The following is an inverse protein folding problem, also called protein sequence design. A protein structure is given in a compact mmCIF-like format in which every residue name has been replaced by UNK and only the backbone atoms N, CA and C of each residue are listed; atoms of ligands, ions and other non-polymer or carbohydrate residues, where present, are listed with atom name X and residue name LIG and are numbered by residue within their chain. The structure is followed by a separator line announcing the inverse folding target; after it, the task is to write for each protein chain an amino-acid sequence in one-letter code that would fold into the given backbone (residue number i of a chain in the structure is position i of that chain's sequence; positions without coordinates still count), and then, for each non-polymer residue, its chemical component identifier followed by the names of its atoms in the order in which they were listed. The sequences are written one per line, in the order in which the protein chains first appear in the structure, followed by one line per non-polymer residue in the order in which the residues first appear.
data_IF_069936553811
#
_entry.id   IF_069936553811
#
_cell.length_a   1.000
_cell.length_b   1.000
_cell.length_c   1.000
_cell.angle_alpha   90.00
_cell.angle_beta   90.00
_cell.angle_gamma   90.00
#
_symmetry.space_group_name_H-M   'P 1'
#
loop_
_entity.id
_entity.type
_entity.pdbx_description
1 polymer ?
#
# COMPACT_ATOMS: atom_id res chain seq x y z
N UNK A 1 -12.93 -14.23 16.85
CA UNK A 1 -11.49 -13.55 17.32
C UNK A 1 -11.09 -12.78 16.28
N UNK A 2 -10.33 -11.47 17.07
CA UNK A 2 -9.44 -11.03 16.07
C UNK A 2 -7.94 -12.05 15.83
N UNK A 3 -7.07 -12.13 15.02
CA UNK A 3 -6.24 -12.51 14.49
C UNK A 3 -5.16 -11.25 13.81
N UNK A 4 -3.99 -10.92 14.43
CA UNK A 4 -3.04 -9.88 13.42
C UNK A 4 -3.00 -10.46 11.94
N UNK A 5 -2.60 -9.63 11.42
CA UNK A 5 -1.73 -10.09 10.27
C UNK A 5 -0.75 -11.16 9.93
N UNK A 6 -0.07 -10.80 11.00
CA UNK A 6 1.39 -11.34 10.81
C UNK A 6 1.00 -12.74 11.89
N UNK A 7 -0.18 -13.23 12.26
CA UNK A 7 -0.40 -14.34 13.22
C UNK A 7 -1.26 -15.11 11.99
N UNK A 8 -1.34 -15.02 10.84
CA UNK A 8 -2.20 -15.92 10.18
C UNK A 8 -1.76 -17.22 9.66
N UNK A 9 -0.35 -17.75 9.69
CA UNK A 9 0.04 -19.12 10.23
C UNK A 9 -0.88 -20.08 10.62
N UNK A 10 -1.03 -19.28 12.23
CA UNK A 10 -2.19 -19.87 13.36
C UNK A 10 -2.94 -20.43 12.94
N UNK A 11 -3.55 -19.45 11.45
CA UNK A 11 -5.11 -20.17 11.19
C UNK A 11 -5.11 -21.54 10.78
N UNK A 12 -3.92 -22.03 10.05
CA UNK A 12 -3.83 -23.29 9.46
C UNK A 12 -4.01 -24.68 10.95
N UNK A 13 -3.76 -24.31 12.17
CA UNK A 13 -4.26 -25.79 12.87
C UNK A 13 -5.67 -25.40 13.63
N UNK A 14 -6.73 -24.59 12.98
CA UNK A 14 -7.42 -25.20 13.99
C UNK A 14 -8.98 -24.76 12.55
N UNK A 15 -10.17 -25.68 12.76
CA UNK A 15 -10.98 -25.55 11.91
C UNK A 15 -12.28 -24.19 12.07
N UNK A 16 -11.63 -23.14 11.22
CA UNK A 16 -12.75 -22.14 11.42
C UNK A 16 -13.87 -22.06 10.45
N UNK A 17 -14.99 -21.67 10.43
CA UNK A 17 -16.45 -21.70 9.54
C UNK A 17 -15.92 -20.71 8.61
N UNK A 18 -15.30 -19.39 8.84
CA UNK A 18 -15.60 -18.42 8.04
C UNK A 18 -14.38 -17.22 8.65
N UNK A 19 -13.68 -16.68 7.50
CA UNK A 19 -12.43 -15.70 7.81
C UNK A 19 -12.95 -14.36 7.27
N UNK A 20 -12.63 -13.53 7.97
CA UNK A 20 -13.12 -12.02 7.59
C UNK A 20 -11.34 -11.11 7.72
N UNK A 21 -11.08 -11.33 6.23
CA UNK A 21 -10.31 -10.17 5.96
C UNK A 21 -10.30 -8.96 5.46
N UNK A 22 -10.53 -7.62 6.39
CA UNK A 22 -10.88 -6.00 6.12
C UNK A 22 -9.84 -5.18 6.33
N UNK A 23 -10.04 -4.25 5.53
CA UNK A 23 -8.88 -3.13 5.56
C UNK A 23 -8.44 -2.39 4.32
N UNK A 24 -7.77 -1.79 4.36
CA UNK A 24 -7.49 -0.91 2.99
C UNK A 24 -6.52 -0.98 2.32
N UNK A 25 -5.44 -2.03 3.14
CA UNK A 25 -4.14 -3.04 2.25
C UNK A 25 -4.37 -4.20 1.59
N UNK A 26 -4.76 -4.02 0.47
CA UNK A 26 -5.10 -4.73 -0.82
C UNK A 26 -4.17 -5.80 -0.67
N UNK A 27 -2.99 -5.11 -0.78
CA UNK A 27 -1.35 -5.90 -1.32
C UNK A 27 -1.43 -7.09 -0.36
N UNK A 28 -1.12 -6.37 0.82
CA UNK A 28 -0.92 -7.85 1.93
C UNK A 28 -2.03 -8.67 2.09
N UNK A 29 -3.61 -8.72 1.93
CA UNK A 29 -4.45 -9.27 1.64
C UNK A 29 -4.28 -10.66 0.84
N UNK A 30 -4.05 -9.87 -0.40
CA UNK A 30 -3.83 -10.73 -1.37
C UNK A 30 -2.75 -11.86 -1.27
N UNK A 31 -1.72 -10.80 -1.18
CA UNK A 31 -0.43 -11.84 -0.75
C UNK A 31 -0.19 -13.41 0.86
N UNK A 32 -1.12 -12.33 1.17
CA UNK A 32 -1.97 -13.44 2.36
C UNK A 32 -2.93 -14.69 1.96
N UNK A 33 -3.86 -14.55 0.99
CA UNK A 33 -4.86 -15.14 0.30
C UNK A 33 -4.15 -16.40 -0.13
N UNK A 34 -2.91 -15.84 -0.80
CA UNK A 34 -2.28 -16.47 -2.15
C UNK A 34 -1.40 -17.58 -0.85
N UNK A 35 -0.38 -17.12 0.10
CA UNK A 35 0.36 -17.47 0.89
C UNK A 35 -0.23 -18.90 1.88
N UNK A 36 -1.09 -18.13 2.28
CA UNK A 36 -1.28 -18.79 3.99
C UNK A 36 -2.88 -19.66 3.63
N UNK A 37 -3.68 -19.06 2.74
CA UNK A 37 -5.00 -19.70 2.45
C UNK A 37 -4.97 -20.36 1.39
N UNK A 38 -4.85 -19.95 0.19
CA UNK A 38 -4.93 -21.29 -1.13
C UNK A 38 -3.90 -22.69 -1.34
N UNK A 39 -2.29 -21.26 -0.62
CA UNK A 39 -1.35 -22.58 -1.18
C UNK A 39 -1.40 -23.89 -0.52
N UNK A 40 -2.13 -23.89 0.68
CA UNK A 40 -2.05 -25.53 1.27
C UNK A 40 -3.25 -25.85 1.27
N UNK A 41 -4.21 -25.50 0.33
CA UNK A 41 -5.49 -25.99 0.62
C UNK A 41 -5.68 -26.93 -0.78
N UNK A 42 -6.33 -28.38 -0.59
CA UNK A 42 -5.80 -29.26 -0.97
C UNK A 42 -7.75 -29.56 -1.81
N UNK A 43 -8.43 -28.82 -1.16
CA UNK A 43 -9.91 -29.09 -1.59
C UNK A 43 -10.25 -28.06 -3.36
N UNK A 44 -11.54 -28.13 -3.58
CA UNK A 44 -12.52 -27.21 -4.19
C UNK A 44 -12.39 -25.81 -3.94
N UNK A 45 -11.64 -24.82 -4.77
CA UNK A 45 -12.14 -23.23 -4.58
C UNK A 45 -13.04 -23.00 -5.67
N UNK A 46 -13.74 -22.10 -4.95
CA UNK A 46 -14.67 -21.28 -5.34
C UNK A 46 -14.50 -19.92 -5.39
N UNK A 47 -14.38 -19.21 -6.46
CA UNK A 47 -14.44 -17.67 -6.25
C UNK A 47 -15.42 -16.79 -6.49
N UNK A 48 -16.34 -16.00 -5.81
CA UNK A 48 -17.27 -14.95 -6.16
C UNK A 48 -17.26 -13.77 -6.04
N UNK A 49 -18.09 -12.81 -6.65
CA UNK A 49 -18.09 -11.45 -6.04
C UNK A 49 -19.14 -11.43 -5.14
N UNK A 50 -19.16 -10.23 -4.11
CA UNK A 50 -20.21 -10.30 -3.38
C UNK A 50 -22.10 -9.80 -4.31
N UNK A 51 -21.85 -9.74 -5.27
CA UNK A 51 -23.09 -9.30 -6.21
C UNK A 51 -23.44 -10.63 -6.19
N UNK A 52 -22.57 -11.06 -6.98
CA UNK A 52 -23.37 -12.79 -7.56
C UNK A 52 -23.74 -13.88 -6.20
N UNK A 53 -23.16 -13.76 -5.35
CA UNK A 53 -23.39 -14.01 -3.93
C UNK A 53 -24.80 -13.81 -3.98
N UNK A 54 -25.29 -11.80 -3.36
CA UNK A 54 -26.19 -11.38 -3.21
C UNK A 54 -27.56 -12.16 -4.25
N UNK A 55 -26.53 -12.23 -5.29
CA UNK A 55 -28.15 -12.26 -6.48
C UNK A 55 -28.29 -13.71 -6.38
N UNK A 56 -27.17 -14.89 -6.25
CA UNK A 56 -27.61 -16.47 -6.45
C UNK A 56 -27.75 -16.81 -4.88
N UNK A 57 -28.34 -16.49 -3.67
CA UNK A 57 -27.25 -16.44 -2.48
C UNK A 57 -28.09 -18.04 -1.77
N UNK A 58 -29.22 -18.31 -2.00
CA UNK A 58 -30.13 -19.53 -2.09
C UNK A 58 -29.26 -20.90 -2.72
N UNK A 59 -29.64 -20.98 -3.62
CA UNK A 59 -28.88 -21.66 -4.80
C UNK A 59 -27.53 -22.35 -4.17
N UNK A 60 -26.52 -20.67 -4.15
CA UNK A 60 -25.35 -21.47 -3.60
C UNK A 60 -25.17 -21.85 -2.29
N UNK A 61 -26.44 -21.62 -1.30
CA UNK A 61 -26.28 -22.02 0.07
C UNK A 61 -26.39 -23.66 -0.07
N UNK A 62 -27.52 -23.84 -1.41
CA UNK A 62 -28.14 -25.26 -1.58
C UNK A 62 -26.95 -26.19 -1.85
N UNK A 63 -26.33 -25.65 -2.91
CA UNK A 63 -25.09 -26.38 -3.62
C UNK A 63 -23.64 -26.61 -2.71
N UNK A 64 -24.05 -25.89 -1.46
CA UNK A 64 -22.83 -26.38 -0.17
C UNK A 64 -23.18 -27.45 0.67
N UNK A 65 -25.01 -27.64 0.60
CA UNK A 65 -25.01 -28.60 1.52
C UNK A 65 -25.06 -29.44 0.63
N UNK A 66 -25.48 -29.94 -0.58
CA UNK A 66 -25.24 -30.59 -1.71
C UNK A 66 -24.12 -31.42 -1.47
N UNK A 67 -23.34 -31.82 -0.25
CA UNK A 67 -21.58 -32.06 -0.26
C UNK A 67 -21.78 -33.22 -1.55
N UNK A 68 -20.43 -33.23 -1.55
CA UNK A 68 -19.77 -34.09 -2.68
C UNK A 68 -19.71 -35.18 -1.73
N UNK A 69 -20.12 -36.72 -2.90
CA UNK A 69 -20.29 -37.90 -3.04
C UNK A 69 -18.71 -38.19 -2.51
N UNK A 70 -17.66 -37.46 -2.62
CA UNK A 70 -15.90 -37.73 -2.16
C UNK A 70 -15.66 -37.49 -0.91
N UNK A 71 -16.53 -36.57 -0.01
CA UNK A 71 -15.47 -35.56 1.50
C UNK A 71 -14.96 -34.28 1.04
N UNK A 72 -14.49 -34.17 0.13
CA UNK A 72 -13.80 -32.79 -0.59
C UNK A 72 -14.16 -31.97 0.10
N UNK A 73 -13.14 -31.06 1.08
CA UNK A 73 -13.38 -30.03 1.52
C UNK A 73 -13.48 -28.65 0.46
N UNK A 74 -14.27 -27.94 0.74
CA UNK A 74 -14.36 -26.50 -0.30
C UNK A 74 -13.91 -25.37 0.56
N UNK A 75 -13.46 -24.30 -0.45
CA UNK A 75 -13.04 -23.20 0.02
C UNK A 75 -13.89 -22.20 -0.92
N UNK A 76 -14.17 -21.16 -0.01
CA UNK A 76 -15.48 -19.99 -1.23
C UNK A 76 -14.52 -18.89 -0.42
N UNK A 77 -13.93 -17.83 -1.78
CA UNK A 77 -13.29 -16.73 -1.69
C UNK A 77 -14.47 -16.02 -1.89
N UNK A 78 -15.05 -14.84 -1.41
CA UNK A 78 -15.92 -13.55 -2.07
C UNK A 78 -15.11 -12.93 -1.51
N UNK A 79 -15.02 -11.81 -2.71
CA UNK A 79 -14.34 -10.62 -3.18
C UNK A 79 -15.12 -9.51 -3.28
N UNK A 80 -14.41 -8.36 -2.81
CA UNK A 80 -15.04 -6.98 -2.71
C UNK A 80 -17.00 -7.10 -1.98
N UNK A 81 -16.48 -7.45 -0.56
CA UNK A 81 -17.48 -7.38 0.43
C UNK A 81 -17.99 -6.50 1.46
N UNK A 82 -18.69 -6.17 1.42
CA UNK A 82 -19.47 -5.11 2.49
C UNK A 82 -19.85 -5.22 3.44
N UNK A 83 -21.12 -4.25 4.10
CA UNK A 83 -21.88 -5.14 5.44
C UNK A 83 -22.78 -5.84 4.74
N UNK A 84 -23.71 -5.54 3.35
CA UNK A 84 -24.50 -6.54 2.32
C UNK A 84 -24.29 -8.07 2.40
N UNK A 85 -22.92 -8.65 2.60
CA UNK A 85 -23.25 -10.07 2.77
C UNK A 85 -23.20 -10.69 4.19
N UNK A 86 -23.49 -9.74 5.01
CA UNK A 86 -24.20 -9.73 6.70
C UNK A 86 -25.14 -11.61 6.83
N UNK A 87 -26.12 -10.76 5.41
CA UNK A 87 -27.20 -11.52 5.76
C UNK A 87 -27.04 -13.67 4.89
N UNK A 88 -25.90 -13.43 4.44
CA UNK A 88 -25.91 -14.49 3.98
C UNK A 88 -25.02 -15.36 4.47
N UNK A 89 -23.70 -14.87 5.32
CA UNK A 89 -23.09 -15.33 6.49
C UNK A 89 -23.83 -15.75 7.44
N UNK A 90 -24.90 -14.76 7.77
CA UNK A 90 -25.64 -15.52 9.11
C UNK A 90 -26.39 -16.68 8.58
N UNK A 91 -26.83 -16.87 7.59
CA UNK A 91 -27.53 -18.20 6.80
C UNK A 91 -26.91 -18.94 6.73
N UNK A 92 -25.56 -18.90 6.33
CA UNK A 92 -24.18 -19.95 6.02
C UNK A 92 -24.25 -20.70 7.38
N UNK A 93 -24.15 -19.77 8.10
CA UNK A 93 -23.51 -19.84 10.10
C UNK A 93 -24.76 -20.76 11.22
N UNK A 94 -25.85 -20.92 10.49
CA UNK A 94 -26.91 -21.23 10.62
C UNK A 94 -26.96 -22.89 10.39
N UNK A 95 -26.83 -22.99 8.80
CA UNK A 95 -26.68 -24.49 8.69
C UNK A 95 -25.57 -25.44 9.11
N UNK A 96 -25.39 -26.26 9.65
CA UNK A 96 -24.38 -27.30 9.46
C UNK A 96 -23.57 -27.92 8.72
N UNK A 97 -22.82 -27.05 8.60
CA UNK A 97 -21.76 -27.01 6.98
C UNK A 97 -20.55 -27.55 7.43
N UNK A 98 -19.69 -28.80 7.66
CA UNK A 98 -18.75 -29.13 8.40
C UNK A 98 -17.66 -28.74 7.56
N UNK A 99 -17.68 -28.90 6.06
CA UNK A 99 -16.21 -28.98 5.32
C UNK A 99 -16.28 -27.68 4.31
N UNK A 100 -16.62 -26.69 4.42
CA UNK A 100 -16.61 -25.16 3.99
C UNK A 100 -16.21 -24.34 4.47
N UNK A 101 -14.62 -23.99 3.79
CA UNK A 101 -14.41 -22.49 4.66
C UNK A 101 -14.91 -21.11 3.65
N UNK A 102 -15.53 -20.58 4.36
CA UNK A 102 -15.59 -19.27 3.88
C UNK A 102 -14.69 -18.06 3.88
N UNK A 103 -14.10 -17.64 2.87
CA UNK A 103 -12.85 -16.30 3.53
C UNK A 103 -13.60 -15.40 2.64
N UNK A 104 -13.93 -13.98 3.50
CA UNK A 104 -14.50 -12.58 2.77
C UNK A 104 -13.28 -12.37 2.89
N UNK A 105 -13.25 -11.24 1.44
CA UNK A 105 -11.95 -10.38 1.29
C UNK A 105 -12.73 -8.91 1.55
N UNK A 106 -12.99 -8.07 1.90
CA UNK A 106 -13.83 -6.79 2.09
C UNK A 106 -12.77 -5.67 2.41
N UNK A 107 -13.29 -4.50 1.48
CA UNK A 107 -12.31 -3.85 2.30
C UNK A 107 -12.53 -2.63 3.29
N UNK A 108 -12.44 -1.13 3.86
CA UNK A 108 -12.45 -0.96 5.65
C UNK A 108 -13.88 -1.50 5.45
N UNK A 109 -14.13 -1.79 6.69
CA UNK A 109 -15.62 -1.77 7.43
C UNK A 109 -15.50 -0.89 9.15
N UNK A 110 -16.52 -0.17 9.00
CA UNK A 110 -16.73 0.48 10.23
C UNK A 110 -16.34 0.01 11.48
N UNK A 111 -16.38 0.21 12.80
CA UNK A 111 -17.03 -0.02 13.70
C UNK A 111 -18.55 -0.50 14.02
N UNK A 112 -19.25 -0.23 13.44
CA UNK A 112 -20.59 -0.07 13.26
C UNK A 112 -21.14 -0.84 12.70
N UNK A 113 -20.65 -1.66 11.41
CA UNK A 113 -20.31 -2.64 10.81
C UNK A 113 -21.05 -3.99 11.71
N UNK A 114 -22.21 -4.19 11.01
CA UNK A 114 -22.79 -5.55 11.54
C UNK A 114 -21.66 -7.11 11.30
N UNK A 115 -21.53 -6.91 9.78
CA UNK A 115 -20.16 -8.14 9.82
C UNK A 115 -19.32 -7.98 10.74
N UNK A 116 -18.67 -6.71 10.32
CA UNK A 116 -17.31 -6.84 11.41
C UNK A 116 -17.83 -7.26 13.26
N UNK A 117 -18.79 -6.67 13.60
CA UNK A 117 -19.37 -6.95 14.83
C UNK A 117 -19.59 -8.53 15.04
N UNK A 118 -19.85 -9.09 13.74
CA UNK A 118 -20.17 -10.63 14.09
C UNK A 118 -18.84 -11.46 14.24
N UNK A 119 -18.21 -11.28 13.43
CA UNK A 119 -16.86 -11.83 13.15
C UNK A 119 -15.98 -11.67 14.54
N UNK A 120 -15.82 -10.34 15.35
CA UNK A 120 -15.20 -9.93 16.48
C UNK A 120 -15.61 -11.13 17.73
N UNK A 121 -17.13 -10.90 17.56
CA UNK A 121 -17.85 -11.23 18.72
C UNK A 121 -17.58 -12.71 19.17
N UNK A 122 -17.25 -13.72 17.92
CA UNK A 122 -17.52 -15.10 17.49
C UNK A 122 -16.24 -15.59 18.22
N UNK A 123 -16.84 -16.73 19.05
CA UNK A 123 -15.14 -17.74 18.98
C UNK A 123 -14.79 -18.54 17.66
N UNK A 124 -16.25 -18.95 16.65
CA UNK A 124 -15.71 -19.71 15.80
C UNK A 124 -15.44 -18.92 14.44
N UNK A 125 -15.19 -17.89 14.40
CA UNK A 125 -14.76 -16.67 13.28
C UNK A 125 -13.65 -16.12 13.61
N UNK A 126 -13.01 -15.98 12.42
CA UNK A 126 -11.61 -15.61 12.72
C UNK A 126 -12.25 -14.01 11.50
N UNK A 127 -11.48 -12.49 12.21
CA UNK A 127 -11.33 -11.37 12.00
C UNK A 127 -9.94 -10.86 11.70
N UNK A 128 -9.42 -10.69 10.90
CA UNK A 128 -8.29 -9.98 10.30
C UNK A 128 -7.79 -8.72 9.97
N UNK A 129 -7.58 -7.55 10.98
CA UNK A 129 -7.59 -6.27 10.37
C UNK A 129 -6.29 -6.60 9.30
N UNK A 130 -6.00 -5.30 8.24
CA UNK A 130 -5.30 -4.80 7.24
C UNK A 130 -5.24 -3.39 7.62
N UNK A 131 -3.89 -2.79 7.93
CA UNK A 131 -3.80 -1.32 8.07
C UNK A 131 -2.80 -1.02 7.00
N UNK A 132 -2.60 0.19 6.93
CA UNK A 132 -1.59 0.50 5.50
C UNK A 132 -0.31 0.55 6.58
N UNK A 133 0.36 -0.14 4.97
CA UNK A 133 1.99 -0.20 5.65
C UNK A 133 2.67 1.58 6.18
N UNK A 134 3.45 0.73 6.27
CA UNK A 134 4.56 2.10 6.87
C UNK A 134 5.68 1.84 6.48
N UNK A 135 6.74 2.63 6.39
CA UNK A 135 8.16 3.07 5.53
C UNK A 135 8.79 1.59 6.35
N UNK A 136 8.53 0.77 7.69
CA UNK A 136 9.33 -0.10 7.89
C UNK A 136 8.52 -1.18 7.69
N UNK A 137 7.04 -1.27 7.57
CA UNK A 137 6.71 -2.44 7.01
C UNK A 137 7.07 -3.03 5.83
N UNK A 138 7.05 -1.93 4.70
CA UNK A 138 7.45 -1.89 3.10
C UNK A 138 8.53 -2.66 3.81
N UNK A 139 9.86 -1.75 4.05
CA UNK A 139 11.19 -2.71 4.29
C UNK A 139 11.67 -3.61 4.77
N UNK A 140 10.58 -4.32 5.58
CA UNK A 140 10.82 -5.20 6.25
C UNK A 140 10.04 -6.39 5.15
N UNK A 141 8.98 -5.98 4.50
CA UNK A 141 8.71 -6.55 3.38
C UNK A 141 9.51 -6.78 2.19
N UNK A 142 9.95 -6.03 1.56
CA UNK A 142 11.07 -5.82 0.76
C UNK A 142 12.24 -6.49 0.78
N UNK A 143 12.87 -6.45 1.93
CA UNK A 143 14.26 -7.22 2.43
C UNK A 143 13.80 -9.27 2.16
N UNK A 144 12.58 -9.25 2.93
CA UNK A 144 12.32 -10.75 2.77
C UNK A 144 12.13 -11.21 1.02
N UNK A 145 11.42 -10.52 0.93
CA UNK A 145 11.57 -10.48 -0.75
C UNK A 145 12.53 -10.80 -1.75
N UNK A 146 13.75 -9.85 -1.41
CA UNK A 146 15.04 -10.08 -1.97
C UNK A 146 15.66 -11.54 -1.60
N UNK A 147 15.45 -11.43 -0.15
CA UNK A 147 16.29 -12.50 0.55
C UNK A 147 16.42 -13.88 0.10
N UNK A 148 14.94 -14.04 -0.06
CA UNK A 148 13.92 -15.22 -0.63
C UNK A 148 14.63 -15.79 -1.89
N UNK A 149 15.11 -14.21 -2.45
CA UNK A 149 15.75 -14.84 -3.84
C UNK A 149 17.11 -14.84 -4.15
N UNK A 150 17.76 -14.30 -3.13
CA UNK A 150 19.21 -14.02 -3.21
C UNK A 150 19.85 -12.94 -3.79
N UNK A 151 18.77 -11.74 -4.15
CA UNK A 151 19.12 -10.73 -4.34
C UNK A 151 19.23 -9.40 -3.51
N UNK A 152 20.82 -9.01 -3.97
CA UNK A 152 21.42 -7.65 -3.01
C UNK A 152 21.32 -6.67 -3.79
N UNK A 153 20.75 -5.83 -3.04
CA UNK A 153 20.49 -3.90 -3.61
C UNK A 153 21.47 -2.83 -2.12
N UNK A 154 21.61 -2.47 -2.94
CA UNK A 154 22.17 -1.36 -2.11
C UNK A 154 20.94 -0.45 -0.90
N UNK A 155 21.28 -0.32 0.06
CA UNK A 155 20.41 0.45 0.78
C UNK A 155 19.92 1.85 0.39
N UNK A 156 20.63 2.13 -0.29
CA UNK A 156 20.10 3.54 -0.78
C UNK A 156 18.98 3.33 -1.85
N UNK A 157 18.75 2.03 -2.49
CA UNK A 157 18.42 2.28 -3.59
C UNK A 157 16.53 1.26 -3.38
N UNK A 158 17.11 0.32 -2.62
CA UNK A 158 15.89 -0.05 -2.18
C UNK A 158 15.10 1.21 -1.34
N UNK A 159 15.77 1.50 -0.59
CA UNK A 159 14.62 2.78 0.03
C UNK A 159 14.16 3.97 -0.81
N UNK A 160 14.89 4.11 -2.05
CA UNK A 160 14.08 4.61 -3.03
C UNK A 160 13.07 4.34 -3.50
N UNK A 161 13.05 2.97 -4.09
CA UNK A 161 12.10 1.97 -4.55
C UNK A 161 10.72 1.89 -3.76
N UNK A 162 11.11 1.69 -2.20
CA UNK A 162 9.85 1.89 -1.58
C UNK A 162 9.19 3.04 -0.72
N UNK A 163 9.89 4.30 -1.26
CA UNK A 163 9.85 5.66 -0.79
C UNK A 163 8.65 6.31 -1.95
N UNK A 164 9.15 5.43 -3.49
CA UNK A 164 8.19 5.81 -4.78
C UNK A 164 7.03 4.84 -4.87
N UNK A 165 6.95 3.82 -4.45
CA UNK A 165 5.93 2.79 -4.23
C UNK A 165 4.82 3.46 -2.99
N UNK A 166 5.17 4.28 -2.58
CA UNK A 166 3.58 5.33 -2.04
C UNK A 166 2.92 4.65 -1.11
N UNK A 167 4.25 3.77 -0.44
CA UNK A 167 3.35 3.35 0.56
C UNK A 167 1.60 2.26 0.06
N UNK A 168 2.27 1.66 -1.56
CA UNK A 168 1.07 0.81 -1.93
C UNK A 168 2.27 -0.22 -1.73
N UNK A 169 1.92 -1.92 -1.16
CA UNK A 169 2.63 -2.78 -1.17
C UNK A 169 2.57 -3.56 -2.42
N UNK A 170 1.35 -3.43 -3.36
CA UNK A 170 1.31 -4.27 -4.61
C UNK A 170 2.20 -3.62 -5.33
N UNK A 171 2.32 -1.90 -5.39
CA UNK A 171 3.22 -1.33 -6.37
C UNK A 171 4.79 -1.49 -5.90
N UNK A 172 5.07 -1.77 -4.66
CA UNK A 172 6.29 -2.38 -4.34
C UNK A 172 6.39 -3.24 -5.09
N UNK A 173 5.82 -4.73 -4.86
CA UNK A 173 5.85 -6.02 -5.34
C UNK A 173 6.04 -5.97 -6.77
N UNK A 174 5.06 -5.54 -7.55
CA UNK A 174 5.72 -5.25 -8.96
C UNK A 174 7.08 -5.05 -9.11
N UNK A 175 7.69 -3.49 -8.74
CA UNK A 175 9.04 -3.06 -8.70
C UNK A 175 9.54 -4.04 -8.39
N UNK A 176 9.38 -5.25 -7.12
CA UNK A 176 10.75 -6.10 -6.78
C UNK A 176 10.63 -7.34 -8.01
N UNK A 177 9.53 -7.51 -8.54
CA UNK A 177 9.20 -8.47 -9.42
C UNK A 177 10.22 -8.03 -10.71
N UNK A 178 10.32 -7.10 -10.84
CA UNK A 178 10.98 -6.21 -12.20
C UNK A 178 12.17 -6.61 -12.05
N UNK A 179 12.63 -6.41 -10.62
CA UNK A 179 14.76 -6.43 -10.26
C UNK A 179 14.82 -8.45 -10.15
N UNK A 180 13.88 -8.82 -9.83
CA UNK A 180 13.83 -10.63 -10.26
C UNK A 180 13.96 -11.21 -11.39
N UNK A 181 13.16 -10.26 -12.43
CA UNK A 181 13.10 -10.73 -13.57
C UNK A 181 14.65 -10.59 -14.37
N UNK A 182 14.87 -9.21 -13.72
CA UNK A 182 16.33 -8.90 -14.65
C UNK A 182 17.46 -9.68 -14.18
N UNK A 183 17.27 -9.54 -12.71
CA UNK A 183 18.09 -10.85 -12.28
C UNK A 183 18.74 -12.35 -12.63
N UNK A 184 17.39 -12.73 -13.27
CA UNK A 184 17.32 -14.14 -13.54
C UNK A 184 18.01 -13.87 -14.90
N UNK A 185 17.94 -12.75 -15.72
CA UNK A 185 18.38 -12.32 -17.46
C UNK A 185 20.27 -11.85 -17.41
N UNK A 186 20.60 -11.15 -15.99
CA UNK A 186 21.62 -10.67 -15.69
C UNK A 186 22.43 -10.70 -14.67
N UNK A 187 23.83 -11.56 -14.67
CA UNK A 187 24.33 -11.67 -13.60
C UNK A 187 24.93 -10.87 -12.61
N UNK A 188 25.02 -9.51 -12.80
CA UNK A 188 25.80 -8.16 -12.53
C UNK A 188 24.32 -7.46 -12.56
N UNK A 189 23.45 -6.79 -11.94
CA UNK A 189 22.98 -5.69 -11.75
C UNK A 189 23.30 -4.12 -10.99
N UNK A 190 23.52 -3.40 -12.21
CA UNK A 190 23.84 -2.36 -11.61
C UNK A 190 22.43 -1.00 -11.42
N UNK A 191 23.37 -0.34 -10.04
CA UNK A 191 22.28 0.86 -9.60
C UNK A 191 21.72 1.01 -11.15
N UNK A 192 22.14 1.68 -11.74
CA UNK A 192 21.13 2.35 -13.13
C UNK A 192 20.40 0.89 -13.89
N UNK A 193 20.55 0.36 -13.94
CA UNK A 193 19.74 -1.11 -14.31
C UNK A 193 18.61 -0.82 -13.97
N UNK A 194 18.53 -1.11 -12.12
CA UNK A 194 17.26 -0.74 -11.82
C UNK A 194 16.38 0.21 -12.00
N UNK A 195 17.09 1.49 -11.99
CA UNK A 195 16.73 2.82 -12.12
C UNK A 195 15.72 2.43 -13.71
N UNK A 196 16.61 2.52 -14.20
CA UNK A 196 15.47 2.21 -15.91
C UNK A 196 14.53 0.87 -15.92
N UNK A 197 14.81 0.02 -15.01
CA UNK A 197 13.54 -0.87 -14.91
C UNK A 197 12.12 -0.89 -14.33
N UNK A 198 12.60 -0.18 -13.27
CA UNK A 198 11.51 0.00 -12.79
C UNK A 198 10.30 1.50 -12.74
N UNK A 199 9.40 1.65 -12.49
CA UNK A 199 8.46 2.84 -12.81
C UNK A 199 9.30 4.04 -12.15
N UNK A 200 10.54 4.00 -11.69
CA UNK A 200 10.96 5.37 -11.22
C UNK A 200 11.26 6.22 -12.17
N UNK A 201 10.90 5.89 -13.85
CA UNK A 201 10.94 6.98 -14.77
C UNK A 201 9.55 7.15 -15.39
N UNK A 202 8.48 6.89 -15.02
CA UNK A 202 7.20 7.05 -14.81
C UNK A 202 6.80 8.32 -14.36
N UNK A 203 7.17 8.14 -13.02
CA UNK A 203 6.79 9.52 -11.84
C UNK A 203 7.98 10.29 -11.68
N UNK A 204 9.00 9.85 -12.55
CA UNK A 204 10.16 10.60 -12.24
C UNK A 204 10.18 12.58 -12.34
N UNK A 205 9.53 12.80 -13.02
CA UNK A 205 8.76 14.15 -13.41
C UNK A 205 8.11 14.55 -12.11
N UNK A 206 7.13 14.32 -11.70
CA UNK A 206 6.47 14.66 -10.19
C UNK A 206 7.21 14.26 -8.97
N UNK A 207 8.35 13.89 -9.18
CA UNK A 207 9.62 13.89 -8.16
C UNK A 207 10.57 14.75 -8.34
N UNK A 208 10.65 15.02 -9.18
CA UNK A 208 11.35 16.23 -10.31
C UNK A 208 10.60 17.59 -9.91
N UNK A 209 9.52 17.54 -9.96
CA UNK A 209 9.00 19.01 -9.85
C UNK A 209 8.49 19.41 -8.63
N UNK A 210 8.20 18.33 -7.80
CA UNK A 210 8.51 18.58 -5.97
C UNK A 210 9.64 18.96 -5.35
N UNK A 211 10.92 17.87 -6.00
CA UNK A 211 11.82 18.86 -5.34
C UNK A 211 12.76 19.95 -5.28
N UNK A 212 12.12 19.95 -6.85
CA UNK A 212 12.29 21.86 -7.39
C UNK A 212 11.42 22.51 -6.62
N UNK A 213 10.26 22.51 -6.45
CA UNK A 213 9.56 23.35 -5.89
C UNK A 213 9.84 23.57 -4.10
N UNK A 214 10.10 22.57 -3.93
CA UNK A 214 10.62 22.38 -2.41
C UNK A 214 12.14 22.91 -2.60
N UNK A 215 12.87 22.73 -3.17
CA UNK A 215 14.07 23.99 -3.23
C UNK A 215 13.97 25.18 -3.89
N UNK A 216 13.20 25.32 -4.08
CA UNK A 216 12.44 27.24 -4.08
C UNK A 216 13.22 27.17 -6.31
N UNK A 217 13.22 26.48 -6.63
CA UNK A 217 13.77 26.92 -7.74
C UNK A 217 12.75 26.96 -9.11
N UNK A 218 12.01 28.24 -9.42
CA UNK A 218 11.16 28.46 -9.69
C UNK A 218 11.22 28.51 -11.46
N UNK A 219 12.54 28.63 -11.71
CA UNK A 219 12.87 28.29 -13.15
C UNK A 219 12.29 26.75 -13.97
N UNK A 220 12.52 25.85 -12.81
CA UNK A 220 12.85 24.25 -13.37
C UNK A 220 11.31 24.05 -13.47
N UNK A 221 10.69 24.29 -11.90
CA UNK A 221 9.02 24.44 -11.50
C UNK A 221 8.42 24.41 -12.79
N UNK A 222 8.31 25.88 -13.30
CA UNK A 222 7.75 26.79 -14.40
C UNK A 222 8.13 25.72 -15.92
N UNK A 223 9.77 25.37 -16.15
CA UNK A 223 9.83 24.76 -17.19
C UNK A 223 8.69 22.97 -17.20
N UNK A 224 8.90 22.56 -15.87
CA UNK A 224 8.63 21.05 -15.83
C UNK A 224 6.96 20.78 -16.38
N UNK A 225 6.31 22.26 -15.49
CA UNK A 225 5.02 22.49 -15.87
C UNK A 225 4.48 22.38 -17.16
N UNK A 226 5.28 23.62 -18.00
CA UNK A 226 5.05 23.41 -19.36
C UNK A 226 5.11 22.40 -20.52
N UNK A 227 6.41 21.60 -20.11
CA UNK A 227 7.06 20.30 -20.66
C UNK A 227 6.26 19.24 -20.33
N UNK A 228 5.49 18.82 -19.24
CA UNK A 228 4.23 17.91 -18.78
C UNK A 228 3.19 18.42 -18.98
N UNK A 229 2.15 17.68 -19.80
CA UNK A 229 0.71 18.16 -19.70
C UNK A 229 0.13 16.78 -18.14
N UNK A 230 0.18 17.40 -17.13
CA UNK A 230 -0.18 16.80 -16.15
C UNK A 230 -1.87 17.44 -15.71
N UNK A 231 -2.40 15.60 -15.67
CA UNK A 231 -4.38 15.72 -15.43
C UNK A 231 -4.38 15.93 -14.05
N UNK A 232 -5.62 15.45 -14.05
CA UNK A 232 -6.49 15.53 -12.62
C UNK A 232 -5.85 14.19 -11.85
N UNK A 233 -5.63 13.03 -12.40
CA UNK A 233 -5.03 11.95 -11.54
C UNK A 233 -3.69 12.15 -10.85
N UNK A 234 -3.02 13.33 -12.05
CA UNK A 234 -1.76 13.43 -11.52
C UNK A 234 -1.58 14.10 -9.70
N UNK A 235 -2.65 15.16 -9.71
CA UNK A 235 -2.47 15.88 -8.77
C UNK A 235 -2.64 15.00 -7.44
N UNK A 236 -3.30 13.81 -7.44
CA UNK A 236 -3.42 13.09 -6.11
C UNK A 236 -1.58 12.84 -5.70
N UNK A 237 -1.46 12.18 -6.76
CA UNK A 237 0.13 11.70 -6.78
C UNK A 237 1.26 13.00 -6.66
N UNK A 238 1.10 13.70 -6.94
CA UNK A 238 2.02 15.51 -6.75
C UNK A 238 1.85 15.65 -5.25
N UNK A 239 0.49 15.65 -4.61
CA UNK A 239 0.41 16.22 -3.39
C UNK A 239 0.65 14.92 -2.26
N UNK A 240 0.79 13.67 -2.55
CA UNK A 240 1.39 12.65 -1.86
C UNK A 240 2.80 12.50 -1.88
N UNK A 241 3.68 13.14 -2.72
CA UNK A 241 4.73 13.21 -3.03
C UNK A 241 5.28 14.50 -2.22
N UNK A 242 4.61 15.79 -2.52
CA UNK A 242 4.91 16.94 -2.06
C UNK A 242 4.62 16.91 -0.10
N UNK A 243 3.53 15.83 0.20
CA UNK A 243 3.34 15.66 1.71
C UNK A 243 4.84 15.04 2.43
N UNK A 244 4.91 13.71 1.52
CA UNK A 244 5.88 13.11 1.71
C UNK A 244 7.49 13.54 1.83
N UNK A 245 8.14 14.64 1.09
CA UNK A 245 9.24 15.20 0.70
C UNK A 245 8.82 16.31 2.08
N UNK A 246 8.22 17.32 2.15
CA UNK A 246 7.29 17.80 3.32
C UNK A 246 8.14 17.53 4.44
N UNK A 247 7.19 15.95 4.63
CA UNK A 247 7.53 15.94 6.24
C UNK A 247 9.04 15.24 6.32
N UNK A 248 9.67 14.61 5.08
CA UNK A 248 10.88 14.17 5.10
C UNK A 248 11.73 15.65 5.63
N UNK A 249 11.78 17.26 4.73
CA UNK A 249 12.32 17.84 5.15
C UNK A 249 12.07 18.04 6.90
N UNK A 250 10.88 18.33 7.41
CA UNK A 250 10.90 18.83 8.42
C UNK A 250 11.61 17.64 9.30
N UNK A 251 11.79 16.12 9.43
CA UNK A 251 12.36 15.40 10.40
C UNK A 251 13.99 15.66 10.17
N UNK A 252 14.62 16.06 8.62
CA UNK A 252 15.87 16.84 8.76
C UNK A 252 16.14 18.13 9.45
N UNK A 253 15.47 18.78 9.59
CA UNK A 253 15.60 20.45 10.20
C UNK A 253 15.38 20.15 11.73
N UNK A 254 14.27 19.41 12.13
CA UNK A 254 14.49 18.40 13.67
C UNK A 254 15.81 17.89 14.04
N UNK A 255 16.60 17.85 13.20
CA UNK A 255 18.09 16.60 13.11
C UNK A 255 18.83 17.35 13.33
N UNK A 256 18.49 18.86 12.80
CA UNK A 256 19.82 19.73 12.33
C UNK A 256 19.43 20.59 13.83
N UNK A 257 20.56 19.79 14.68
CA UNK A 257 20.56 20.46 15.92
C UNK A 257 21.98 22.05 15.89
N UNK A 258 21.95 22.64 16.97
CA UNK A 258 23.15 24.06 16.91
C UNK A 258 24.31 23.62 16.27
N UNK A 259 24.56 22.17 16.01
CA UNK A 259 26.25 21.91 16.22
C UNK A 259 26.76 21.28 14.83
N UNK A 260 25.52 20.84 13.79
CA UNK A 260 25.70 19.89 12.82
C UNK A 260 25.47 20.63 11.35
N UNK A 261 26.52 20.46 10.83
CA UNK A 261 26.28 20.71 9.38
C UNK A 261 25.15 19.95 8.86
N UNK A 262 24.68 20.81 7.45
CA UNK A 262 23.70 20.42 6.38
C UNK A 262 23.98 18.29 6.48
N UNK A 263 25.54 18.98 5.31
CA UNK A 263 25.84 17.56 5.37
C UNK A 263 25.52 16.56 6.14
N UNK A 264 26.03 16.37 7.46
CA UNK A 264 26.88 15.60 8.74
C UNK A 264 25.49 14.67 9.58
N UNK A 265 24.01 16.35 8.62
CA UNK A 265 22.37 15.87 9.10
C UNK A 265 21.90 14.61 8.06
N UNK A 266 22.58 15.13 6.90
CA UNK A 266 21.77 14.28 5.66
C UNK A 266 22.41 13.30 5.78
N UNK A 267 23.39 12.83 6.28
CA UNK A 267 24.63 11.48 6.38
C UNK A 267 24.25 10.62 7.73
N UNK A 268 23.42 11.81 8.12
CA UNK A 268 22.86 11.05 9.70
C UNK A 268 21.56 9.99 9.37
N UNK A 269 20.54 10.95 8.35
CA UNK A 269 19.60 10.41 8.31
C UNK A 269 19.14 9.35 7.68
N UNK A 270 18.17 8.55 8.63
CA UNK A 270 17.95 7.25 8.25
C UNK A 270 16.21 7.30 7.86
N UNK A 271 16.16 6.17 6.68
CA UNK A 271 16.54 5.41 5.60
C UNK A 271 17.72 6.90 5.10
N UNK A 272 18.59 5.88 4.68
CA UNK A 272 19.61 6.89 3.82
C UNK A 272 18.74 7.74 2.52
N UNK A 273 19.06 8.98 2.36
CA UNK A 273 18.71 9.86 1.30
C UNK A 273 19.88 9.07 0.03
N UNK A 274 19.31 9.10 -1.16
CA UNK A 274 19.47 8.51 -2.64
C UNK A 274 21.18 9.76 -2.82
N UNK A 275 21.65 9.45 -3.29
CA UNK A 275 22.93 10.12 -4.02
C UNK A 275 22.43 11.31 -4.54
N UNK A 276 21.93 10.93 -6.03
CA UNK A 276 21.37 12.19 -6.65
C UNK A 276 20.74 13.13 -6.17
N UNK A 277 20.10 12.77 -5.10
CA UNK A 277 19.28 13.68 -4.33
C UNK A 277 20.21 14.68 -3.03
N UNK A 278 20.79 14.36 -2.69
CA UNK A 278 21.94 14.94 -1.40
C UNK A 278 21.72 16.65 -2.73
N UNK A 279 21.89 16.83 -2.97
CA UNK A 279 22.04 18.04 -3.50
C UNK A 279 21.23 19.34 -3.25
N UNK A 280 19.71 18.31 -3.95
CA UNK A 280 18.45 19.11 -3.88
C UNK A 280 18.34 19.55 -2.78
N UNK A 281 18.25 18.39 -1.86
CA UNK A 281 17.77 18.10 0.02
C UNK A 281 18.37 19.23 0.26
N UNK A 282 20.01 19.83 0.27
CA UNK A 282 20.62 20.51 0.49
C UNK A 282 20.12 22.08 0.39
N UNK A 283 19.96 22.48 -0.74
CA UNK A 283 19.03 23.12 -0.71
C UNK A 283 17.83 23.52 -0.35
N UNK A 284 16.61 22.54 -0.39
CA UNK A 284 15.88 22.24 0.32
C UNK A 284 15.45 22.88 2.13
N UNK A 285 16.60 22.31 2.40
CA UNK A 285 17.45 22.33 3.89
C UNK A 285 17.59 23.74 4.39
N UNK A 286 18.59 24.14 3.17
CA UNK A 286 18.95 25.84 3.47
C UNK A 286 17.75 26.95 3.03
N UNK A 287 16.60 26.29 2.31
CA UNK A 287 15.84 27.90 1.80
C UNK A 287 14.24 27.16 2.95
N UNK A 288 13.94 26.95 3.86
CA UNK A 288 13.17 26.23 4.48
C UNK A 288 13.43 26.89 5.84
N UNK A 289 12.78 27.00 6.88
CA UNK A 289 12.91 26.97 8.33
C UNK A 289 11.97 26.07 8.59
N UNK A 290 11.79 25.33 9.71
CA UNK A 290 10.90 24.35 10.62
C UNK A 290 9.75 24.67 10.87
N UNK A 291 9.15 25.83 10.91
CA UNK A 291 7.87 26.65 10.88
C UNK A 291 7.48 26.94 9.69
N UNK A 292 8.23 27.06 8.42
CA UNK A 292 7.51 27.39 6.91
C UNK A 292 7.36 25.82 6.47
N UNK A 293 7.76 24.98 7.04
CA UNK A 293 7.68 23.50 6.84
C UNK A 293 6.79 23.38 7.60
N UNK A 294 6.00 23.13 8.80
CA UNK A 294 5.08 22.97 9.18
C UNK A 294 3.79 23.21 8.81
N UNK A 295 3.82 24.76 8.19
CA UNK A 295 2.58 25.55 7.49
C UNK A 295 2.19 25.12 6.38
N UNK A 296 3.62 24.79 5.47
CA UNK A 296 3.37 24.14 4.06
C UNK A 296 2.40 22.68 4.04
N UNK A 297 2.88 22.05 5.44
CA UNK A 297 2.72 20.49 6.05
C UNK A 297 1.12 20.69 6.22
N UNK A 298 0.29 21.90 6.71
CA UNK A 298 -1.07 21.93 7.15
C UNK A 298 -1.81 23.00 6.00
N UNK A 299 -0.67 23.56 4.76
CA UNK A 299 -1.50 24.07 3.56
C UNK A 299 -1.79 22.96 2.88
N UNK A 300 -0.83 22.02 2.33
CA UNK A 300 -1.18 20.86 1.82
C UNK A 300 -2.29 19.61 2.20
N UNK A 301 -2.16 19.48 3.28
CA UNK A 301 -3.41 18.69 3.87
C UNK A 301 -4.93 19.14 3.69
N UNK A 302 -4.36 20.71 3.83
CA UNK A 302 -6.06 21.48 4.00
C UNK A 302 -6.62 21.44 2.42
N UNK A 303 -5.06 21.36 1.17
CA UNK A 303 -5.53 21.23 -0.06
C UNK A 303 -6.17 19.32 -0.40
N UNK A 304 -5.44 18.63 0.16
CA UNK A 304 -6.29 17.39 -0.55
C UNK A 304 -7.22 17.14 -0.08
N UNK A 305 -8.20 17.66 1.03
CA UNK A 305 -9.84 17.80 1.39
C UNK A 305 -10.15 18.30 0.30
N UNK A 306 -9.74 19.23 -0.33
CA UNK A 306 -10.19 20.61 -1.17
C UNK A 306 -10.61 19.21 -2.74
N UNK A 307 -9.42 18.97 -2.97
CA UNK A 307 -9.22 18.03 -4.08
C UNK A 307 -10.06 17.01 -4.25
N UNK A 308 -10.17 16.22 -3.11
CA UNK A 308 -11.54 14.92 -2.89
C UNK A 308 -12.63 15.34 -3.55
N UNK A 309 -13.04 16.87 -3.50
CA UNK A 309 -14.41 17.41 -3.75
C UNK A 309 -14.39 18.15 -4.82
N UNK A 310 -13.36 18.65 -5.62
CA UNK A 310 -13.66 19.13 -6.49
C UNK A 310 -13.29 18.25 -8.18
N UNK A 311 -13.97 18.88 -8.85
CA UNK A 311 -13.49 18.60 -10.22
C UNK A 311 -12.43 18.80 -11.14
N UNK A 312 -11.71 20.08 -10.84
CA UNK A 312 -10.27 20.16 -11.53
C UNK A 312 -9.69 20.58 -10.42
N UNK A 313 -8.75 19.35 -9.96
CA UNK A 313 -7.62 19.06 -9.06
C UNK A 313 -6.55 19.49 -9.88
N UNK A 314 -6.36 19.41 -10.92
CA UNK A 314 -4.94 19.83 -11.22
C UNK A 314 -4.63 21.45 -10.91
N UNK A 315 -6.04 22.60 -11.39
CA UNK A 315 -5.88 23.89 -11.43
C UNK A 315 -5.61 24.20 -9.68
N UNK A 316 -5.86 23.26 -8.57
CA UNK A 316 -5.75 23.93 -7.51
C UNK A 316 -4.36 23.33 -6.73
N UNK A 317 -3.25 22.33 -7.69
CA UNK A 317 -1.78 21.67 -7.50
C UNK A 317 -1.10 22.44 -7.88
N UNK A 318 -1.54 23.52 -9.29
CA UNK A 318 -0.53 24.06 -10.40
C UNK A 318 -0.34 25.48 -9.42
N UNK A 319 -1.91 25.81 -8.86
CA UNK A 319 -2.07 27.19 -7.89
C UNK A 319 -0.91 27.13 -7.12
N UNK A 320 -0.66 25.84 -6.11
CA UNK A 320 -0.29 25.83 -4.90
C UNK A 320 1.36 25.59 -5.33
N UNK A 321 1.60 24.88 -6.55
CA UNK A 321 3.31 24.86 -6.80
C UNK A 321 3.39 26.32 -8.02
N UNK A 322 2.74 27.09 -7.94
CA UNK A 322 2.87 28.42 -9.32
C UNK A 322 2.98 29.70 -7.74
N UNK A 323 2.25 29.70 -6.79
CA UNK A 323 3.03 30.35 -5.94
C UNK A 323 3.42 30.08 -4.20
N UNK A 324 4.99 31.05 -4.58
CA UNK A 324 5.72 30.78 -3.17
C UNK A 324 5.35 31.67 -2.12
#
# INVERSE_FOLDING_TARGET
MIIKSFEVDKIKSKNYKSILLYGINQGLKDELIKSSILNDFSGEILKYDEAEVLEKSEIILESLLNGSLFDEQKLILISRCSNKIYSFIEKFLEKDISQVLVVLNSENLDKKSKLRTLYEKSKDLICVPFYEDNQQSLSIFANKYLQNRNIKLSREILNLIIERSQGDRGNLQNELQKIENLSLSKKNISNEDIINITNLAENYTVFELVDNYLAKNQKKVSKIINENNFVNDDSIIILRTLLSRSKRLLKLKNMQNVNKSIDDTIAAFRPPIFWKEKDIVKQQMSNWSEDEVKEKIFEISNLEILIKRSTSSINLVSDLISNY
#
